data_IF_768456182015
#
_entry.id   IF_768456182015
#
_cell.length_a   1.000
_cell.length_b   1.000
_cell.length_c   1.000
_cell.angle_alpha   90.00
_cell.angle_beta   90.00
_cell.angle_gamma   90.00
#
_symmetry.space_group_name_H-M   'P 1'
#
loop_
_entity.id
_entity.type
_entity.pdbx_description
1 polymer ?
#
# COMPACT_ATOMS: atom_id res chain seq x y z
N UNK A 1 -33.38 -11.47 20.81
CA UNK A 1 -32.87 -10.31 19.66
C UNK A 1 -31.66 -11.19 19.37
N UNK A 2 -31.36 -12.02 17.86
CA UNK A 2 -30.94 -12.84 17.41
C UNK A 2 -30.24 -11.58 16.78
N UNK A 3 -28.63 -11.27 17.07
CA UNK A 3 -27.85 -10.43 16.41
C UNK A 3 -27.28 -10.98 15.36
N UNK A 4 -27.78 -10.82 14.02
CA UNK A 4 -27.79 -11.10 13.05
C UNK A 4 -26.75 -10.38 12.60
N UNK A 5 -25.39 -10.64 12.59
CA UNK A 5 -24.39 -9.96 12.15
C UNK A 5 -24.62 -9.60 10.80
N UNK A 6 -24.23 -8.72 10.20
CA UNK A 6 -24.33 -8.40 8.65
C UNK A 6 -23.20 -9.21 7.90
N UNK A 7 -23.96 -10.02 6.84
CA UNK A 7 -22.82 -10.99 6.23
C UNK A 7 -22.01 -10.03 5.33
N UNK A 8 -21.06 -9.79 5.61
CA UNK A 8 -20.35 -8.81 4.39
C UNK A 8 -19.62 -10.15 3.48
N UNK A 9 -19.66 -9.88 2.65
CA UNK A 9 -18.95 -10.67 1.06
C UNK A 9 -17.53 -10.94 1.36
N UNK A 10 -17.41 -11.92 1.49
CA UNK A 10 -15.94 -12.58 1.91
C UNK A 10 -15.36 -12.64 3.47
N UNK A 11 -16.54 -12.38 4.00
CA UNK A 11 -16.19 -12.37 5.75
C UNK A 11 -16.68 -13.66 6.11
N UNK A 12 -16.17 -14.70 6.58
CA UNK A 12 -16.40 -16.07 6.86
C UNK A 12 -15.78 -16.43 8.66
N UNK A 13 -16.88 -16.94 9.31
CA UNK A 13 -16.35 -17.20 10.53
C UNK A 13 -15.01 -18.60 10.19
N UNK A 14 -14.18 -17.93 10.92
CA UNK A 14 -12.88 -18.91 10.78
C UNK A 14 -12.68 -19.54 12.21
N UNK A 15 -12.39 -21.12 12.42
CA UNK A 15 -12.53 -21.61 14.10
C UNK A 15 -10.98 -21.83 13.69
N UNK A 16 -10.30 -21.72 13.09
CA UNK A 16 -8.84 -21.96 13.42
C UNK A 16 -8.06 -21.31 14.32
N UNK A 17 -6.87 -21.71 14.65
CA UNK A 17 -5.86 -20.47 14.84
C UNK A 17 -5.17 -19.71 14.16
N UNK A 18 -5.34 -18.33 14.61
CA UNK A 18 -4.54 -17.16 13.56
C UNK A 18 -3.26 -17.12 13.08
N UNK A 19 -2.13 -18.49 13.67
CA UNK A 19 -1.17 -19.00 12.89
C UNK A 19 -1.30 -20.59 12.73
N UNK A 20 -0.38 -21.15 11.60
CA UNK A 20 -0.03 -22.60 12.05
C UNK A 20 -0.26 -22.99 10.22
N UNK A 21 -0.94 -24.22 10.28
CA UNK A 21 -0.96 -25.14 8.97
C UNK A 21 -1.84 -24.07 7.58
N UNK A 22 -2.57 -22.90 8.48
CA UNK A 22 -4.03 -22.33 7.38
C UNK A 22 -2.66 -20.86 7.26
N UNK A 23 -2.20 -20.60 8.03
CA UNK A 23 -1.08 -19.62 7.87
C UNK A 23 -0.05 -19.76 6.73
N UNK A 24 0.10 -20.50 6.75
CA UNK A 24 1.35 -21.40 6.20
C UNK A 24 0.87 -21.48 4.23
N UNK A 25 -0.55 -22.53 4.62
CA UNK A 25 -1.13 -22.45 2.79
C UNK A 25 -1.34 -21.28 2.61
N UNK A 26 -2.06 -20.11 3.16
CA UNK A 26 -2.32 -18.75 2.77
C UNK A 26 -0.90 -17.91 2.25
N UNK A 27 0.33 -18.52 3.36
CA UNK A 27 1.72 -17.72 2.92
C UNK A 27 1.78 -18.49 1.53
N UNK A 28 1.92 -19.82 1.13
CA UNK A 28 2.18 -20.41 0.31
C UNK A 28 1.48 -20.10 -1.03
N UNK A 29 0.15 -20.12 -1.33
CA UNK A 29 -0.53 -19.73 -1.96
C UNK A 29 -0.21 -18.07 -2.29
N UNK A 30 -0.20 -17.21 -1.43
CA UNK A 30 0.26 -15.60 -1.66
C UNK A 30 1.99 -15.92 -2.57
N UNK A 31 2.84 -16.17 -2.43
CA UNK A 31 3.65 -16.48 -2.90
C UNK A 31 4.32 -17.22 -4.27
N UNK A 32 3.24 -18.42 -4.39
CA UNK A 32 2.77 -18.86 -5.88
C UNK A 32 2.20 -17.87 -6.72
N UNK A 33 1.18 -16.96 -6.20
CA UNK A 33 0.48 -16.33 -6.94
C UNK A 33 0.57 -14.90 -7.11
N UNK A 34 2.29 -14.08 -6.71
CA UNK A 34 2.22 -13.15 -6.73
C UNK A 34 3.81 -13.20 -7.28
N UNK A 35 4.73 -14.08 -6.49
CA UNK A 35 6.46 -13.58 -6.35
C UNK A 35 6.89 -14.80 -7.13
N UNK A 36 8.03 -15.05 -7.76
CA UNK A 36 9.18 -15.50 -8.57
C UNK A 36 9.34 -16.80 -7.10
N UNK A 37 9.11 -18.33 -7.24
CA UNK A 37 8.69 -19.16 -6.16
C UNK A 37 10.25 -19.45 -5.87
N UNK A 38 11.13 -19.13 -6.90
CA UNK A 38 12.75 -19.21 -6.47
C UNK A 38 13.12 -18.05 -5.88
N UNK A 39 12.99 -16.87 -6.22
CA UNK A 39 13.09 -16.03 -5.08
C UNK A 39 12.54 -15.16 -4.05
N UNK A 40 11.35 -16.03 -3.74
CA UNK A 40 10.70 -15.86 -2.41
C UNK A 40 11.33 -15.93 -1.27
N UNK A 41 12.16 -17.36 -1.07
CA UNK A 41 12.90 -17.73 0.03
C UNK A 41 13.58 -16.86 0.13
N UNK A 42 14.59 -16.17 -0.28
CA UNK A 42 15.71 -15.42 0.15
C UNK A 42 15.15 -14.14 0.63
N UNK A 43 14.35 -13.61 -0.07
CA UNK A 43 13.33 -12.29 0.13
C UNK A 43 12.73 -12.18 1.23
N UNK A 44 11.52 -13.57 1.65
CA UNK A 44 11.47 -13.57 2.97
C UNK A 44 12.54 -13.59 3.80
N UNK A 45 13.59 -14.47 4.08
CA UNK A 45 14.42 -14.31 4.85
C UNK A 45 15.68 -13.33 5.36
N UNK A 46 15.15 -12.31 4.40
CA UNK A 46 15.83 -11.46 4.77
C UNK A 46 14.70 -9.69 5.26
N UNK A 47 13.78 -10.32 5.59
CA UNK A 47 13.01 -9.58 6.24
C UNK A 47 12.79 -9.21 7.24
N UNK A 48 12.96 -8.36 8.27
CA UNK A 48 13.04 -7.98 9.52
C UNK A 48 14.44 -8.46 10.02
N UNK A 49 15.79 -8.20 9.37
CA UNK A 49 17.10 -8.84 9.65
C UNK A 49 17.78 -7.56 9.40
N UNK A 50 18.51 -7.61 10.30
CA UNK A 50 19.77 -6.48 10.48
C UNK A 50 20.38 -6.23 9.01
N UNK A 51 20.93 -6.69 8.24
CA UNK A 51 21.24 -6.56 7.30
C UNK A 51 19.93 -6.69 6.24
N UNK A 52 18.59 -6.54 6.00
CA UNK A 52 17.92 -6.74 5.62
C UNK A 52 17.09 -5.92 5.00
N UNK A 53 15.17 -5.92 5.17
CA UNK A 53 14.34 -4.79 5.03
C UNK A 53 13.65 -4.66 6.14
N UNK A 54 13.13 -3.75 6.69
CA UNK A 54 11.81 -4.36 7.28
C UNK A 54 10.17 -4.11 6.52
N UNK A 55 9.45 -5.37 7.10
CA UNK A 55 8.46 -5.64 6.73
C UNK A 55 7.49 -4.24 6.39
N UNK A 56 7.13 -4.10 5.38
CA UNK A 56 5.82 -2.84 4.74
C UNK A 56 4.59 -2.78 5.31
N UNK A 57 4.49 -4.72 5.82
CA UNK A 57 3.43 -4.65 6.31
C UNK A 57 2.86 -5.01 7.82
N UNK A 58 4.10 -4.60 8.81
CA UNK A 58 4.77 -4.66 10.00
C UNK A 58 3.49 -3.87 10.96
N UNK A 59 3.04 -4.72 11.76
CA UNK A 59 2.19 -3.35 12.80
C UNK A 59 2.98 -3.20 14.36
N UNK A 60 3.79 -4.48 14.12
CA UNK A 60 4.54 -4.97 15.75
C UNK A 60 6.04 -4.40 15.95
N UNK A 61 6.34 -4.11 16.52
CA UNK A 61 7.65 -3.24 16.96
C UNK A 61 8.55 -4.48 16.48
N UNK A 62 10.06 -4.26 16.34
CA UNK A 62 10.82 -5.52 16.11
C UNK A 62 11.39 -6.10 17.01
N UNK A 63 11.36 -7.28 17.42
CA UNK A 63 11.88 -7.84 18.03
C UNK A 63 13.35 -8.31 18.09
N UNK A 64 13.92 -8.43 19.16
CA UNK A 64 15.54 -8.63 19.20
C UNK A 64 15.36 -9.88 18.24
N UNK A 65 16.62 -9.57 17.56
CA UNK A 65 17.17 -10.14 16.33
C UNK A 65 17.37 -11.53 16.43
N UNK A 66 16.65 -12.47 16.84
CA UNK A 66 16.86 -13.68 17.32
C UNK A 66 16.33 -15.06 16.85
N UNK A 67 15.45 -14.84 15.75
CA UNK A 67 14.88 -15.77 15.43
C UNK A 67 15.18 -15.52 13.24
N UNK A 68 15.60 -16.61 13.00
CA UNK A 68 15.58 -16.95 11.36
C UNK A 68 14.44 -16.50 10.64
N UNK A 69 13.36 -16.59 11.24
CA UNK A 69 11.91 -16.55 10.51
C UNK A 69 11.53 -14.98 11.64
N UNK A 70 11.21 -13.88 10.93
CA UNK A 70 10.41 -12.25 11.47
C UNK A 70 9.66 -12.02 11.03
N UNK A 71 8.75 -12.54 10.34
CA UNK A 71 7.36 -12.14 9.67
C UNK A 71 6.54 -12.82 9.95
N UNK A 72 5.29 -12.40 10.00
CA UNK A 72 4.19 -12.94 10.52
C UNK A 72 3.19 -13.64 8.66
N UNK A 73 2.16 -13.60 8.73
CA UNK A 73 1.68 -14.37 7.28
C UNK A 73 1.58 -13.13 6.70
N UNK A 74 0.63 -12.15 7.04
CA UNK A 74 0.52 -10.27 6.28
C UNK A 74 1.64 -10.01 6.00
N UNK A 75 2.37 -10.50 6.94
CA UNK A 75 3.94 -9.45 6.14
C UNK A 75 4.53 -10.66 5.36
N UNK A 76 4.50 -11.95 5.29
CA UNK A 76 4.43 -12.44 4.09
C UNK A 76 3.76 -12.03 2.83
N UNK A 77 2.68 -11.45 3.10
CA UNK A 77 2.03 -11.60 2.00
C UNK A 77 2.33 -10.24 1.46
N UNK A 78 2.33 -8.81 2.08
CA UNK A 78 2.56 -7.94 1.76
C UNK A 78 3.97 -7.85 0.48
N UNK A 79 4.99 -8.44 1.56
CA UNK A 79 6.33 -8.45 0.72
C UNK A 79 5.86 -9.32 -0.93
N UNK A 80 4.97 -10.37 -0.48
CA UNK A 80 4.75 -10.81 -1.82
C UNK A 80 4.41 -10.39 -2.72
N UNK A 81 3.17 -9.42 -2.52
CA UNK A 81 2.67 -8.10 -3.56
C UNK A 81 3.18 -7.70 -3.70
N UNK A 82 4.50 -6.69 -3.28
CA UNK A 82 5.57 -5.70 -3.36
C UNK A 82 6.68 -5.87 -4.75
N UNK A 83 7.09 -7.48 -4.05
CA UNK A 83 8.07 -8.38 -5.15
C UNK A 83 7.37 -9.23 -6.13
N UNK A 84 6.15 -8.65 -6.50
CA UNK A 84 4.95 -9.96 -7.63
C UNK A 84 6.01 -9.49 -8.85
N UNK A 85 5.90 -10.27 -9.45
CA UNK A 85 6.42 -10.76 -11.41
C UNK A 85 5.27 -10.13 -12.14
N UNK A 86 4.11 -10.00 -12.16
CA UNK A 86 3.13 -9.56 -12.57
C UNK A 86 2.75 -7.97 -12.55
N UNK A 87 3.04 -7.26 -14.39
CA UNK A 87 3.48 -5.75 -15.00
C UNK A 87 1.84 -5.69 -15.33
N UNK A 88 1.59 -4.38 -15.01
CA UNK A 88 0.61 -3.85 -16.15
C UNK A 88 0.98 -3.18 -17.10
N UNK A 89 0.89 -3.82 -18.41
CA UNK A 89 1.26 -3.07 -19.38
C UNK A 89 0.65 -2.04 -20.07
N UNK A 90 1.03 -1.25 -20.92
CA UNK A 90 0.37 -0.59 -21.82
C UNK A 90 -0.15 -0.46 -22.50
N UNK A 91 -0.07 -1.82 -22.97
CA UNK A 91 -1.29 -2.78 -23.87
C UNK A 91 -2.61 -3.14 -23.15
N UNK A 92 -2.13 -3.76 -22.24
CA UNK A 92 -3.42 -3.65 -20.87
C UNK A 92 -3.97 -2.20 -20.73
N UNK A 93 -3.71 -0.94 -20.72
CA UNK A 93 -4.34 -0.45 -20.06
C UNK A 93 -5.18 0.13 -21.41
N UNK A 94 -4.33 -0.01 -22.43
CA UNK A 94 -5.22 0.69 -23.88
C UNK A 94 -6.67 -0.40 -23.88
N UNK A 95 -6.04 -1.43 -23.80
CA UNK A 95 -7.47 -2.40 -23.85
C UNK A 95 -8.81 -2.33 -22.82
N UNK A 96 -8.69 -1.96 -21.68
CA UNK A 96 -9.38 -1.59 -20.39
C UNK A 96 -9.70 -0.54 -20.28
N UNK A 97 -11.08 0.09 -20.38
CA UNK A 97 -11.46 1.48 -19.92
C UNK A 97 -11.16 1.78 -18.57
N UNK A 98 -11.20 2.85 -18.13
CA UNK A 98 -11.07 3.18 -16.49
C UNK A 98 -12.27 3.15 -15.86
N UNK A 99 -13.29 2.85 -16.62
CA UNK A 99 -14.97 3.05 -16.11
C UNK A 99 -14.82 1.17 -15.60
N UNK A 100 -14.14 0.37 -16.61
CA UNK A 100 -14.12 -0.89 -16.73
C UNK A 100 -13.53 -1.48 -15.40
N UNK A 101 -12.70 -1.04 -15.13
CA UNK A 101 -11.79 -1.14 -13.88
C UNK A 101 -12.34 -0.97 -12.98
N UNK A 102 -12.57 0.62 -12.91
CA UNK A 102 -13.62 1.02 -11.59
C UNK A 102 -14.35 -0.15 -11.24
N UNK A 103 -15.38 -0.99 -12.22
CA UNK A 103 -16.04 -1.87 -11.77
C UNK A 103 -15.18 -3.34 -10.90
N UNK A 104 -14.33 -3.24 -10.81
CA UNK A 104 -13.18 -4.22 -10.16
C UNK A 104 -13.10 -3.88 -8.89
N UNK A 105 -12.65 -5.60 -8.19
CA UNK A 105 -12.82 -5.48 -6.70
C UNK A 105 -11.00 -4.63 -6.60
N UNK A 106 -10.75 -4.37 -5.17
CA UNK A 106 -9.38 -4.03 -5.01
C UNK A 106 -8.74 -5.39 -5.54
N UNK A 107 -8.86 -6.47 -4.97
CA UNK A 107 -8.52 -7.37 -4.89
C UNK A 107 -7.98 -7.67 -6.59
N UNK A 108 -9.02 -8.00 -7.52
CA UNK A 108 -8.55 -8.13 -8.91
C UNK A 108 -7.64 -7.41 -9.45
N UNK A 109 -7.67 -5.70 -8.98
CA UNK A 109 -6.73 -4.59 -9.49
C UNK A 109 -5.79 -4.77 -9.10
N UNK A 110 -5.54 -4.79 -7.65
CA UNK A 110 -4.05 -5.66 -7.45
C UNK A 110 -3.39 -6.71 -7.81
N UNK A 111 -4.68 -7.74 -8.28
CA UNK A 111 -3.75 -8.79 -9.21
C UNK A 111 -3.54 -8.61 -10.33
N UNK A 112 -3.34 -7.39 -11.05
CA UNK A 112 -3.09 -7.25 -12.46
C UNK A 112 -1.47 -7.01 -12.16
N UNK A 113 -1.10 -6.42 -11.10
CA UNK A 113 0.17 -6.40 -11.45
C UNK A 113 0.63 -4.89 -10.54
N UNK A 114 2.35 -4.72 -11.01
CA UNK A 114 3.06 -3.07 -10.95
C UNK A 114 2.62 -2.55 -12.22
N UNK A 115 2.45 -1.22 -12.10
CA UNK A 115 2.70 -0.13 -13.02
C UNK A 115 4.08 -0.16 -13.48
N UNK A 116 4.65 0.28 -14.45
CA UNK A 116 5.38 0.37 -15.29
C UNK A 116 5.97 1.41 -16.15
N UNK A 117 4.81 2.45 -16.10
CA UNK A 117 5.27 3.49 -16.47
C UNK A 117 4.00 4.55 -15.92
N UNK A 118 4.76 5.99 -15.74
CA UNK A 118 3.87 7.09 -15.97
C UNK A 118 2.75 6.86 -17.03
N UNK A 119 1.65 7.82 -16.37
CA UNK A 119 0.04 7.17 -17.00
C UNK A 119 -0.69 8.85 -16.97
N UNK A 120 -1.57 9.06 -18.11
CA UNK A 120 -2.01 9.81 -18.60
C UNK A 120 -3.49 9.37 -18.87
N UNK A 121 -4.55 10.17 -17.75
CA UNK A 121 -6.15 9.90 -18.65
C UNK A 121 -6.39 10.12 -19.84
N UNK A 122 -6.92 9.72 -20.48
CA UNK A 122 -7.30 10.07 -21.79
C UNK A 122 -8.60 9.78 -22.02
N UNK A 123 -9.63 11.32 -21.77
CA UNK A 123 -10.97 11.43 -22.04
C UNK A 123 -12.18 10.88 -23.05
N UNK A 124 -11.39 10.94 -24.34
CA UNK A 124 -11.81 10.66 -25.30
C UNK A 124 -11.96 8.98 -25.57
N UNK A 125 -11.15 8.29 -24.90
CA UNK A 125 -11.13 6.54 -25.25
C UNK A 125 -11.14 6.21 -23.82
N UNK A 126 -11.41 6.95 -22.74
CA UNK A 126 -11.67 6.06 -21.36
C UNK A 126 -10.51 5.68 -20.69
N UNK A 127 -9.38 5.72 -21.27
CA UNK A 127 -8.24 5.07 -21.41
C UNK A 127 -7.09 5.64 -20.89
N UNK A 128 -5.98 4.80 -19.87
CA UNK A 128 -4.53 5.11 -19.43
C UNK A 128 -3.83 5.09 -20.30
N UNK A 129 -3.19 5.84 -20.83
CA UNK A 129 -2.18 5.91 -22.01
C UNK A 129 -0.69 6.50 -21.68
N UNK A 130 0.78 5.43 -21.76
CA UNK A 130 2.10 6.15 -20.61
C UNK A 130 2.23 7.33 -21.32
N UNK A 131 3.07 7.62 -20.67
CA UNK A 131 3.40 9.09 -20.77
C UNK A 131 5.32 9.53 -20.54
N UNK A 132 6.24 9.86 -21.12
CA UNK A 132 7.13 9.77 -20.37
C UNK A 132 7.22 10.53 -19.19
N UNK A 133 8.52 10.20 -18.20
CA UNK A 133 8.42 11.06 -17.02
C UNK A 133 9.06 12.29 -16.95
N UNK A 134 9.71 12.73 -18.27
CA UNK A 134 10.17 14.30 -18.15
C UNK A 134 8.91 15.04 -18.50
N UNK A 135 7.61 14.51 -18.50
CA UNK A 135 6.70 15.40 -19.60
C UNK A 135 5.46 14.89 -18.18
N UNK A 136 5.46 14.05 -17.57
CA UNK A 136 4.72 13.93 -16.56
C UNK A 136 4.88 15.11 -15.31
N UNK A 137 6.25 15.04 -14.62
CA UNK A 137 6.42 15.83 -14.01
C UNK A 137 6.49 17.18 -14.66
N UNK A 138 6.96 17.75 -15.67
CA UNK A 138 6.25 18.82 -16.55
C UNK A 138 5.44 19.26 -16.06
N UNK A 139 4.36 18.67 -16.53
CA UNK A 139 2.76 18.80 -16.48
C UNK A 139 2.27 19.01 -14.90
N UNK A 140 2.62 18.01 -14.23
CA UNK A 140 2.84 18.57 -12.88
C UNK A 140 2.95 19.37 -12.47
N UNK A 141 4.55 19.92 -12.56
CA UNK A 141 4.94 20.92 -11.76
C UNK A 141 4.05 22.69 -12.82
N UNK A 142 3.52 22.03 -13.83
CA UNK A 142 2.94 23.24 -14.44
C UNK A 142 1.42 23.60 -13.89
N UNK A 143 0.92 22.43 -13.41
CA UNK A 143 -0.31 22.62 -12.56
C UNK A 143 -0.41 23.11 -11.77
N UNK A 144 0.48 22.59 -10.67
CA UNK A 144 0.78 23.03 -9.57
C UNK A 144 1.28 24.99 -9.29
N UNK A 145 1.87 25.45 -10.41
CA UNK A 145 2.23 26.77 -10.37
C UNK A 145 0.96 27.70 -10.82
N UNK A 146 0.42 27.48 -11.07
CA UNK A 146 -0.87 27.75 -11.06
C UNK A 146 -2.04 27.70 -10.08
N UNK A 147 -1.80 26.73 -9.48
CA UNK A 147 -2.29 26.63 -8.00
C UNK A 147 -2.26 27.48 -6.34
N UNK A 148 -3.11 28.03 -5.66
CA UNK A 148 -2.66 28.60 -4.47
C UNK A 148 -2.13 27.34 -3.83
N UNK A 149 -1.64 27.93 -2.28
CA UNK A 149 -1.34 26.62 -1.76
C UNK A 149 -1.87 25.83 -0.68
N UNK A 150 -3.15 26.48 -0.61
CA UNK A 150 -4.42 25.69 0.34
C UNK A 150 -5.03 24.85 -0.78
N UNK A 151 -5.28 25.41 -1.73
CA UNK A 151 -6.18 24.81 -3.12
C UNK A 151 -5.02 22.91 -2.50
N UNK A 152 -4.08 22.88 -2.62
CA UNK A 152 -3.55 21.26 -2.99
C UNK A 152 -3.49 20.97 -1.62
N UNK A 153 -3.49 19.13 -1.88
CA UNK A 153 -3.74 18.85 -0.67
C UNK A 153 -2.03 17.27 -0.99
N UNK A 154 -1.62 17.27 0.02
CA UNK A 154 -0.50 16.41 -0.31
C UNK A 154 -0.48 14.92 0.56
N UNK A 155 -0.99 13.93 -0.05
CA UNK A 155 -1.60 13.09 0.92
C UNK A 155 -0.58 11.87 0.92
N UNK A 156 -0.39 11.66 1.78
CA UNK A 156 0.93 10.27 2.40
C UNK A 156 0.02 9.09 2.47
N UNK A 157 0.57 7.66 2.22
CA UNK A 157 -0.05 6.05 2.87
C UNK A 157 1.39 6.33 3.78
N UNK A 158 0.70 5.27 4.62
CA UNK A 158 2.27 4.62 5.74
C UNK A 158 2.65 3.29 5.01
N UNK A 159 2.20 3.06 3.37
CA UNK A 159 3.36 2.59 2.91
C UNK A 159 4.65 2.79 2.25
N UNK A 160 4.58 4.47 2.26
CA UNK A 160 6.06 5.23 1.74
C UNK A 160 6.75 5.34 2.89
N UNK A 161 8.12 4.70 2.70
CA UNK A 161 9.15 4.95 3.28
C UNK A 161 9.39 6.06 4.04
N UNK A 162 9.78 6.51 5.30
CA UNK A 162 10.28 7.31 6.36
C UNK A 162 10.61 8.59 5.28
N UNK A 163 11.91 8.25 4.44
CA UNK A 163 12.62 9.06 3.78
C UNK A 163 12.12 9.91 2.65
N UNK A 164 11.13 8.98 1.97
CA UNK A 164 10.42 9.51 1.15
C UNK A 164 9.02 10.32 1.92
N UNK A 165 8.11 9.84 2.50
CA UNK A 165 7.41 10.66 3.00
C UNK A 165 8.00 12.30 4.15
N UNK A 166 9.24 12.25 4.54
CA UNK A 166 10.00 13.26 4.81
C UNK A 166 10.06 14.21 3.70
N UNK A 167 10.61 13.43 2.54
CA UNK A 167 11.51 14.32 1.33
C UNK A 167 9.76 15.15 0.81
N UNK A 168 8.58 14.49 0.74
CA UNK A 168 7.19 15.03 0.46
C UNK A 168 6.39 15.96 1.17
N UNK A 169 6.93 15.50 2.52
CA UNK A 169 6.26 16.94 3.42
C UNK A 169 7.35 18.05 3.26
N UNK A 170 8.60 18.02 2.93
CA UNK A 170 9.43 19.13 2.43
C UNK A 170 8.80 19.53 1.25
N UNK A 171 8.88 18.93 0.00
CA UNK A 171 8.60 19.78 -1.05
C UNK A 171 7.05 20.99 -0.54
N UNK A 172 6.19 20.04 -0.12
CA UNK A 172 4.81 20.57 0.12
C UNK A 172 4.96 21.99 1.32
N UNK A 173 5.65 21.74 2.29
CA UNK A 173 6.22 22.96 3.08
C UNK A 173 7.00 24.63 2.37
N UNK A 174 7.37 23.98 1.25
CA UNK A 174 8.47 24.61 0.83
C UNK A 174 7.72 25.12 -0.64
N UNK A 175 6.29 24.22 -1.44
CA UNK A 175 5.15 24.69 -1.65
C UNK A 175 4.65 25.36 -1.10
N UNK A 176 4.47 25.78 -0.03
CA UNK A 176 3.51 26.53 0.92
C UNK A 176 2.67 26.71 1.30
N UNK A 177 2.04 25.00 1.88
CA UNK A 177 1.17 24.71 2.54
C UNK A 177 1.09 23.65 3.61
N UNK A 178 0.57 23.64 4.68
CA UNK A 178 0.47 22.10 5.57
C UNK A 178 -0.95 21.33 5.30
N UNK A 179 -1.79 21.50 4.47
CA UNK A 179 -2.23 20.51 4.23
C UNK A 179 -1.88 18.90 3.86
N UNK A 180 -1.58 18.85 4.42
CA UNK A 180 -1.26 17.20 4.46
C UNK A 180 -1.87 16.03 5.91
N UNK A 181 -3.11 15.77 5.17
CA UNK A 181 -3.71 14.58 5.58
C UNK A 181 -2.82 13.22 5.26
N UNK A 182 -2.75 12.11 6.26
CA UNK A 182 -2.54 10.82 5.79
C UNK A 182 -3.33 10.02 5.93
N UNK A 183 -2.83 8.66 5.39
CA UNK A 183 -3.77 7.61 5.78
C UNK A 183 -3.82 7.32 7.45
N UNK A 184 -2.97 7.86 8.35
CA UNK A 184 -3.35 7.51 9.49
C UNK A 184 -4.16 8.49 10.24
N UNK A 185 -4.86 10.12 9.76
CA UNK A 185 -5.50 10.97 10.03
C UNK A 185 -7.00 9.78 10.38
N UNK A 186 -7.17 9.31 9.12
CA UNK A 186 -9.04 8.32 9.72
C UNK A 186 -8.73 7.33 10.70
N UNK A 187 -7.61 6.85 10.70
CA UNK A 187 -7.56 5.46 11.75
C UNK A 187 -6.79 5.63 13.33
N UNK A 188 -5.96 6.51 12.88
CA UNK A 188 -5.02 6.68 14.33
C UNK A 188 -5.22 8.33 15.03
N UNK A 189 -5.62 9.08 13.97
CA UNK A 189 -5.79 11.11 14.96
C UNK A 189 -6.66 10.67 15.93
N UNK A 190 -7.75 9.60 16.04
CA UNK A 190 -8.48 9.47 17.08
C UNK A 190 -7.62 9.12 18.71
N UNK A 191 -7.03 8.08 18.27
CA UNK A 191 -5.93 7.50 18.92
C UNK A 191 -4.86 8.47 19.65
N UNK A 192 -4.29 9.09 18.88
CA UNK A 192 -3.25 10.42 19.17
C UNK A 192 -3.72 11.13 20.48
N UNK A 193 -5.14 11.93 20.18
CA UNK A 193 -5.64 12.39 21.52
C UNK A 193 -5.85 12.02 22.45
N UNK A 194 -6.60 10.54 22.50
CA UNK A 194 -7.37 9.74 23.24
C UNK A 194 -5.83 9.45 24.40
N UNK A 195 -5.12 9.10 24.23
CA UNK A 195 -4.10 8.77 25.78
C UNK A 195 -3.53 9.78 26.44
N UNK A 196 -3.23 11.24 26.00
CA UNK A 196 -3.15 12.34 26.54
C UNK A 196 -3.98 12.78 27.33
N UNK A 197 -5.57 12.34 27.16
CA UNK A 197 -6.77 12.43 28.45
C UNK A 197 -6.43 11.43 29.39
N UNK A 198 -5.67 10.21 29.44
CA UNK A 198 -6.00 9.49 30.60
C UNK A 198 -4.45 8.99 31.49
N UNK A 199 -3.83 10.12 31.10
CA UNK A 199 -2.73 10.24 32.67
C UNK A 199 -2.71 11.22 33.28
N UNK A 200 -3.52 11.64 33.81
CA UNK A 200 -3.46 12.66 34.95
C UNK A 200 -3.27 11.95 36.52
N UNK A 201 -4.09 10.74 36.47
CA UNK A 201 -4.15 9.91 37.66
C UNK A 201 -3.39 8.50 38.30
N UNK A 202 -2.23 8.73 37.58
CA UNK A 202 -0.82 7.92 38.33
C UNK A 202 -0.02 8.85 38.84
#
# INVERSE_FOLDING_TARGET
>A
MTNKRRAVPGVHPYDGPAGGWGALKATAIAVRTQMDAFEAPATLLRTNQPDGFDCPGCAWPDKEHKSTFQFCENGAKAVTWEATTKRVTPAFLAANTVSSLLAKSDFELEGYGRLTHPLVYDRDSDTLRPVAWEQAFARIGEILRGLQPDEVEFYTSGRASNEAAWLFQLFAREYGTNNFPDCSNMCHESTSVGPATVDRHW
#
